data_IF_664837032485
#
_entry.id   IF_664837032485
#
_cell.length_a   1.000
_cell.length_b   1.000
_cell.length_c   1.000
_cell.angle_alpha   90.00
_cell.angle_beta   90.00
_cell.angle_gamma   90.00
#
_symmetry.space_group_name_H-M   'P 1'
#
loop_
_entity.id
_entity.type
_entity.pdbx_description
1 polymer ?
#
# COMPACT_ATOMS: atom_id res chain seq x y z
N UNK A 1 -57.41 -7.17 -12.45
CA UNK A 1 -56.01 -6.88 -12.90
C UNK A 1 -55.10 -7.13 -12.14
N UNK A 2 -54.41 -8.47 -11.39
CA UNK A 2 -53.91 -8.84 -10.42
C UNK A 2 -52.68 -8.07 -9.80
N UNK A 3 -52.37 -7.48 -8.71
CA UNK A 3 -51.74 -6.68 -8.06
C UNK A 3 -49.99 -7.74 -7.70
N UNK A 4 -50.72 -8.86 -7.82
CA UNK A 4 -49.23 -10.35 -7.70
C UNK A 4 -48.30 -10.18 -9.07
N UNK A 5 -48.54 -9.96 -10.00
CA UNK A 5 -48.57 -9.80 -11.13
C UNK A 5 -47.24 -8.74 -11.62
N UNK A 6 -47.81 -7.39 -11.16
CA UNK A 6 -46.90 -5.96 -10.95
C UNK A 6 -45.59 -6.84 -9.87
N UNK A 7 -46.15 -7.58 -8.55
CA UNK A 7 -45.09 -7.36 -7.72
C UNK A 7 -44.17 -8.74 -8.37
N UNK A 8 -44.21 -9.02 -8.70
CA UNK A 8 -43.28 -10.18 -9.40
C UNK A 8 -42.50 -9.92 -10.85
N UNK A 9 -42.95 -8.73 -11.35
CA UNK A 9 -42.04 -7.98 -12.31
C UNK A 9 -40.97 -7.18 -11.91
N UNK A 10 -41.22 -6.24 -10.25
CA UNK A 10 -40.58 -5.85 -10.22
C UNK A 10 -39.51 -6.47 -9.05
N UNK A 11 -39.36 -7.55 -8.78
CA UNK A 11 -38.89 -8.88 -8.17
C UNK A 11 -37.65 -9.28 -9.36
N UNK A 12 -38.21 -9.29 -10.41
CA UNK A 12 -37.14 -9.88 -11.64
C UNK A 12 -36.36 -8.49 -11.98
N UNK A 13 -36.44 -7.61 -12.46
CA UNK A 13 -36.29 -6.11 -12.30
C UNK A 13 -34.49 -5.90 -11.11
N UNK A 14 -35.32 -6.16 -9.88
CA UNK A 14 -33.79 -6.34 -9.23
C UNK A 14 -33.47 -7.35 -9.00
N UNK A 15 -33.83 -8.51 -9.72
CA UNK A 15 -32.42 -9.68 -9.21
C UNK A 15 -31.28 -9.61 -10.75
N UNK A 16 -31.67 -8.79 -11.87
CA UNK A 16 -30.80 -8.15 -13.10
C UNK A 16 -30.31 -7.30 -12.60
N UNK A 17 -30.48 -6.17 -11.78
CA UNK A 17 -29.43 -5.13 -11.10
C UNK A 17 -28.98 -5.29 -10.14
N UNK A 18 -29.19 -6.08 -8.92
CA UNK A 18 -28.59 -6.05 -7.48
C UNK A 18 -27.08 -6.69 -7.56
N UNK A 19 -26.95 -8.15 -8.79
CA UNK A 19 -25.69 -8.32 -8.98
C UNK A 19 -24.63 -7.53 -9.72
N UNK A 20 -25.08 -6.62 -10.30
CA UNK A 20 -23.99 -5.49 -10.61
C UNK A 20 -23.92 -4.64 -9.82
N UNK A 21 -24.56 -4.68 -9.05
CA UNK A 21 -24.41 -2.97 -7.96
C UNK A 21 -23.77 -3.96 -6.94
N UNK A 22 -23.64 -5.12 -6.31
CA UNK A 22 -22.94 -5.92 -5.24
C UNK A 22 -21.43 -5.82 -6.36
N UNK A 23 -21.30 -6.43 -6.97
CA UNK A 23 -19.82 -6.11 -8.12
C UNK A 23 -19.51 -5.22 -7.53
N UNK A 24 -20.34 -4.11 -8.16
CA UNK A 24 -19.39 -2.48 -8.51
C UNK A 24 -19.27 -2.17 -6.91
N UNK A 25 -19.42 -2.30 -5.67
CA UNK A 25 -19.68 -2.37 -4.30
C UNK A 25 -18.62 -2.98 -3.58
N UNK A 26 -18.43 -4.73 -4.10
CA UNK A 26 -16.99 -4.97 -3.87
C UNK A 26 -15.97 -4.55 -4.31
N UNK A 27 -15.60 -3.90 -5.46
CA UNK A 27 -14.85 -3.21 -6.59
C UNK A 27 -14.49 -2.16 -5.58
N UNK A 28 -15.13 -1.60 -5.27
CA UNK A 28 -15.46 -0.16 -4.50
C UNK A 28 -14.20 -0.28 -3.49
N UNK A 29 -14.47 -1.35 -2.61
CA UNK A 29 -14.03 -1.96 -1.33
C UNK A 29 -12.93 -2.26 -1.68
N UNK A 30 -12.60 -3.20 -2.30
CA UNK A 30 -11.08 -3.83 -2.21
C UNK A 30 -10.34 -2.76 -3.11
N UNK A 31 -10.56 -1.49 -4.24
CA UNK A 31 -9.60 -0.19 -4.70
C UNK A 31 -9.61 0.60 -3.38
N UNK A 32 -10.40 0.32 -2.45
CA UNK A 32 -10.26 1.55 -1.20
C UNK A 32 -9.27 1.17 -0.03
N UNK A 33 -9.28 -0.46 0.14
CA UNK A 33 -8.16 -0.58 0.48
C UNK A 33 -6.90 -0.73 -0.14
N UNK A 34 -6.63 -1.01 -1.07
CA UNK A 34 -5.56 -1.55 -2.47
C UNK A 34 -5.02 -0.10 -2.04
N UNK A 35 -5.78 1.44 -2.58
CA UNK A 35 -5.29 2.61 -2.14
C UNK A 35 -5.01 3.04 -1.00
N UNK A 36 -5.46 2.63 -0.33
CA UNK A 36 -5.03 3.14 1.32
C UNK A 36 -3.45 2.43 2.10
N UNK A 37 -3.31 1.24 1.55
CA UNK A 37 -2.39 0.23 1.28
C UNK A 37 -0.85 0.97 0.65
N UNK A 38 -1.13 1.53 -0.69
CA UNK A 38 -0.22 2.40 -1.07
C UNK A 38 0.34 3.81 -0.40
N UNK A 39 -0.57 4.12 0.04
CA UNK A 39 -0.69 5.34 0.72
C UNK A 39 -0.24 5.14 1.90
N UNK A 40 -0.32 4.00 2.69
CA UNK A 40 0.76 3.52 3.89
C UNK A 40 2.34 3.19 3.68
N UNK A 41 2.24 2.18 2.32
CA UNK A 41 3.61 1.99 1.92
C UNK A 41 4.69 3.52 1.88
N UNK A 42 3.81 4.31 0.86
CA UNK A 42 4.63 5.15 0.71
C UNK A 42 5.13 6.31 1.62
N UNK A 43 4.14 6.40 2.53
CA UNK A 43 4.44 7.49 4.07
C UNK A 43 5.39 6.44 4.58
N UNK A 44 5.40 5.24 4.95
CA UNK A 44 6.52 3.86 5.13
C UNK A 44 7.68 4.33 4.81
N UNK A 45 7.99 4.28 3.38
CA UNK A 45 9.14 4.72 2.46
C UNK A 45 9.67 5.68 2.43
N UNK A 46 8.97 6.86 2.82
CA UNK A 46 9.44 8.01 2.97
C UNK A 46 9.87 8.27 4.54
N UNK A 47 9.30 8.16 5.42
CA UNK A 47 9.59 8.12 6.94
C UNK A 47 11.03 7.12 7.13
N UNK A 48 11.25 6.04 6.42
CA UNK A 48 12.28 4.88 6.67
C UNK A 48 13.67 5.68 5.94
N UNK A 49 13.41 6.38 4.68
CA UNK A 49 14.77 7.06 3.99
C UNK A 49 14.70 7.80 4.54
N UNK A 50 13.88 8.98 5.19
CA UNK A 50 14.80 10.08 6.35
C UNK A 50 15.61 9.51 7.45
N UNK A 51 14.91 8.27 7.81
CA UNK A 51 15.86 8.12 8.94
C UNK A 51 17.24 7.47 8.83
N UNK A 52 17.11 7.14 7.53
CA UNK A 52 18.27 5.74 6.78
C UNK A 52 19.20 7.34 6.68
N UNK A 53 18.73 8.59 5.68
CA UNK A 53 19.70 9.40 4.96
C UNK A 53 19.95 10.01 6.54
N UNK A 54 19.56 10.25 8.21
CA UNK A 54 20.08 10.77 8.97
C UNK A 54 20.93 10.15 9.37
N UNK A 55 20.43 9.10 9.82
CA UNK A 55 21.32 7.88 10.96
C UNK A 55 22.17 6.95 10.38
N UNK A 56 22.20 6.74 9.21
CA UNK A 56 22.75 6.06 8.60
C UNK A 56 22.67 4.35 8.73
N UNK A 57 21.62 4.04 9.77
CA UNK A 57 21.09 2.53 10.61
C UNK A 57 19.51 2.12 10.06
N UNK A 58 20.13 0.97 9.42
CA UNK A 58 18.95 0.53 8.72
C UNK A 58 17.92 -0.56 9.77
N UNK A 59 18.12 -0.52 10.86
CA UNK A 59 17.92 -1.20 12.15
C UNK A 59 16.62 0.05 12.50
N UNK A 60 16.93 1.17 12.86
CA UNK A 60 16.16 2.37 13.49
C UNK A 60 15.56 2.68 11.73
N UNK A 61 15.95 2.50 10.66
CA UNK A 61 15.20 3.10 9.43
C UNK A 61 13.52 2.29 9.00
N UNK A 62 14.18 0.79 9.69
CA UNK A 62 13.20 -0.31 9.20
C UNK A 62 12.38 -0.34 10.49
N UNK A 63 12.16 0.19 11.61
CA UNK A 63 11.53 0.51 12.68
C UNK A 63 10.63 1.25 12.49
N UNK A 64 11.29 2.76 11.90
CA UNK A 64 10.11 3.96 11.71
C UNK A 64 9.49 3.08 10.41
N UNK A 65 9.74 2.89 9.15
CA UNK A 65 8.88 2.54 8.46
C UNK A 65 8.07 1.71 8.44
N UNK A 66 7.79 0.60 9.95
CA UNK A 66 6.98 -0.25 10.32
C UNK A 66 5.93 0.42 11.04
N UNK A 67 6.39 1.37 12.15
CA UNK A 67 5.25 2.37 12.87
C UNK A 67 4.73 3.04 12.09
N UNK A 68 5.17 3.74 10.77
CA UNK A 68 3.96 4.65 9.99
C UNK A 68 3.34 3.72 9.14
N UNK A 69 3.49 2.77 8.82
CA UNK A 69 2.55 1.40 8.50
C UNK A 69 2.04 0.55 9.40
N UNK A 70 1.69 1.05 10.72
CA UNK A 70 1.23 0.00 11.52
C UNK A 70 -0.39 -0.33 10.94
N UNK A 71 -1.00 0.67 9.76
CA UNK A 71 -2.15 0.26 9.51
C UNK A 71 -2.43 -0.94 8.66
N UNK A 72 -1.30 -1.48 8.17
CA UNK A 72 -1.20 -2.44 7.12
C UNK A 72 -1.19 -4.13 7.98
N UNK A 73 -2.44 -4.51 7.53
CA UNK A 73 -2.58 -6.10 8.04
C UNK A 73 -2.24 -6.88 6.85
N UNK A 74 -1.23 -7.72 6.55
CA UNK A 74 -0.25 -8.57 7.71
C UNK A 74 0.59 -7.20 7.77
N UNK A 75 1.08 -6.62 8.76
CA UNK A 75 1.99 -5.42 9.23
C UNK A 75 3.71 -6.34 8.81
N UNK A 76 4.27 -4.68 8.16
CA UNK A 76 5.92 -5.09 7.58
C UNK A 76 6.62 -5.96 8.28
N UNK A 77 7.22 -6.78 7.42
CA UNK A 77 8.34 -7.92 8.15
C UNK A 77 9.77 -7.14 7.78
N UNK A 78 11.04 -7.60 8.22
CA UNK A 78 12.10 -6.65 7.67
C UNK A 78 12.40 -6.95 6.45
N UNK A 79 11.86 -8.35 5.55
CA UNK A 79 12.11 -9.25 4.36
C UNK A 79 11.69 -8.15 3.37
N UNK A 80 10.57 -7.55 3.63
CA UNK A 80 9.50 -6.53 2.94
C UNK A 80 10.57 -5.21 2.41
N UNK A 81 11.25 -4.35 3.11
CA UNK A 81 12.23 -3.34 3.28
C UNK A 81 13.50 -3.79 2.48
N UNK A 82 13.79 -3.29 1.52
CA UNK A 82 15.28 -3.25 1.13
C UNK A 82 15.62 -2.10 0.96
N UNK A 83 16.66 -1.76 1.43
CA UNK A 83 17.98 -0.41 1.05
C UNK A 83 18.68 -0.84 -0.09
N UNK A 84 18.78 0.69 -0.76
CA UNK A 84 20.07 0.70 -1.78
C UNK A 84 21.10 1.18 -1.05
N UNK A 85 22.25 1.77 -2.19
CA UNK A 85 23.55 2.22 -2.03
C UNK A 85 23.00 3.34 -0.41
N UNK A 86 24.27 2.41 0.63
CA UNK A 86 24.15 3.68 1.94
C UNK A 86 24.82 4.86 1.73
N UNK A 87 24.67 5.70 2.68
CA UNK A 87 25.25 6.88 2.40
C UNK A 87 26.46 6.71 3.04
N UNK A 88 27.41 7.26 1.99
CA UNK A 88 28.97 7.70 2.38
C UNK A 88 28.94 8.09 3.12
N UNK A 89 30.49 7.68 4.41
CA UNK A 89 30.99 8.19 5.19
C UNK A 89 31.23 9.90 5.31
N UNK A 90 32.03 9.81 4.16
CA UNK A 90 32.67 10.95 3.46
C UNK A 90 32.10 11.14 2.47
N UNK A 91 31.32 12.88 2.41
CA UNK A 91 31.11 13.63 0.93
C UNK A 91 31.82 14.38 0.60
N UNK A 92 32.33 13.65 -0.59
CA UNK A 92 32.91 14.34 -1.37
C UNK A 92 32.54 15.79 -2.07
N UNK A 93 33.38 16.91 -2.13
CA UNK A 93 32.55 18.21 -2.28
C UNK A 93 32.14 17.96 -4.18
N UNK A 94 30.72 18.14 -4.40
CA UNK A 94 30.02 18.39 -5.37
C UNK A 94 29.19 16.86 -5.89
N UNK A 95 29.41 16.28 -4.68
CA UNK A 95 28.37 14.78 -4.91
C UNK A 95 27.14 14.88 -4.06
N UNK A 96 25.94 14.77 -4.43
CA UNK A 96 25.31 14.49 -3.36
C UNK A 96 24.61 13.14 -3.40
N UNK A 97 25.43 12.42 -2.19
CA UNK A 97 24.96 10.73 -2.42
C UNK A 97 23.21 10.66 -1.82
N UNK A 98 22.14 10.02 -2.24
CA UNK A 98 21.22 9.47 -1.70
C UNK A 98 20.90 8.31 -1.48
N UNK A 99 20.22 8.40 -0.12
CA UNK A 99 19.67 6.79 0.48
C UNK A 99 18.55 6.40 0.02
N UNK A 100 18.15 5.20 -0.66
CA UNK A 100 17.17 4.43 -1.70
C UNK A 100 16.66 3.92 -0.34
N UNK A 101 15.52 3.81 -0.29
CA UNK A 101 14.14 2.63 0.39
C UNK A 101 13.44 1.87 -0.64
N UNK A 102 13.25 0.79 -0.98
CA UNK A 102 12.10 0.12 -1.73
C UNK A 102 11.79 -1.10 -0.36
N UNK A 103 10.14 -0.69 -0.17
CA UNK A 103 9.04 -1.47 0.59
C UNK A 103 8.38 -2.19 -0.75
N UNK A 104 8.47 -3.64 -0.33
CA UNK A 104 7.59 -4.68 -1.33
C UNK A 104 6.51 -5.43 -0.48
N UNK A 105 4.86 -5.10 -0.62
CA UNK A 105 4.26 -5.79 -0.12
C UNK A 105 3.44 -6.04 -0.88
N UNK A 106 2.45 -7.99 -0.38
CA UNK A 106 2.02 -8.62 -0.73
C UNK A 106 0.13 -8.27 -0.11
N UNK A 107 -0.69 -7.56 -0.92
CA UNK A 107 -2.01 -7.25 -0.49
C UNK A 107 -2.83 -8.54 -0.67
N UNK A 108 -3.50 -8.89 0.14
CA UNK A 108 -4.57 -10.07 -0.30
C UNK A 108 -5.94 -9.27 -0.47
N UNK A 109 -6.61 -9.76 -1.61
CA UNK A 109 -8.48 -9.27 -1.18
C UNK A 109 -9.27 -9.92 -0.60
N UNK A 110 -9.96 -9.70 -0.13
CA UNK A 110 -10.80 -9.69 0.96
C UNK A 110 -11.93 -10.69 -0.01
N UNK A 111 -12.36 -10.35 -1.38
CA UNK A 111 -13.54 -11.29 -2.00
C UNK A 111 -12.85 -12.04 -2.83
N UNK A 112 -11.17 -12.25 -2.51
CA UNK A 112 -10.60 -13.61 -3.87
C UNK A 112 -10.85 -13.26 -5.44
N UNK A 113 -11.53 -11.89 -5.74
CA UNK A 113 -11.53 -11.36 -7.14
C UNK A 113 -10.50 -11.69 -7.92
N UNK A 114 -9.37 -10.75 -7.30
CA UNK A 114 -8.14 -9.93 -8.08
C UNK A 114 -6.88 -10.73 -7.36
N UNK A 115 -7.17 -12.17 -6.80
CA UNK A 115 -6.02 -12.87 -6.04
C UNK A 115 -4.98 -11.88 -4.99
N UNK A 116 -4.04 -11.99 -4.70
CA UNK A 116 -3.20 -11.48 -3.91
C UNK A 116 -1.81 -10.62 -4.52
N UNK A 117 -1.79 -9.58 -4.87
CA UNK A 117 -1.07 -8.67 -5.47
C UNK A 117 0.25 -8.44 -4.62
N UNK A 118 1.42 -7.70 -5.53
CA UNK A 118 2.14 -7.04 -5.00
C UNK A 118 2.40 -5.69 -5.17
N UNK A 119 2.45 -4.95 -4.39
CA UNK A 119 2.78 -3.29 -4.12
C UNK A 119 4.06 -2.69 -3.56
N UNK A 120 4.57 -1.94 -4.35
CA UNK A 120 5.60 -1.01 -4.16
C UNK A 120 5.53 0.29 -3.30
N UNK A 121 6.43 0.62 -2.01
CA UNK A 121 6.49 2.33 -2.02
C UNK A 121 8.04 2.08 -2.11
N UNK A 122 8.28 3.48 -2.61
CA UNK A 122 10.17 3.80 -2.55
C UNK A 122 9.52 5.26 -2.29
N UNK A 123 11.48 5.33 -1.65
CA UNK A 123 11.76 6.39 -1.28
C UNK A 123 12.69 7.07 -1.45
N UNK A 124 13.39 7.93 -1.57
CA UNK A 124 14.78 8.19 -2.01
C UNK A 124 14.85 10.02 -1.36
N UNK A 125 15.98 10.24 -0.70
CA UNK A 125 16.31 11.03 -0.15
C UNK A 125 18.21 11.33 0.11
N UNK A 126 18.41 12.78 -0.43
CA UNK A 126 19.77 13.39 0.36
C UNK A 126 20.09 12.49 1.53
N UNK A 127 21.71 12.12 1.51
CA UNK A 127 22.59 11.87 2.70
C UNK A 127 22.58 13.15 3.31
N UNK A 128 22.13 12.93 4.58
CA UNK A 128 22.61 13.96 5.42
C UNK A 128 21.21 14.96 6.01
N UNK A 129 20.42 14.77 5.07
CA UNK A 129 18.85 15.56 5.06
C UNK A 129 18.31 16.23 4.15
#
# INVERSE_FOLDING_TARGET
>A
MSRASERGAIAVEFAIVAPVLVMLLLGIVEFSRAYNAQASLSAAAREGVRVMAITGNPTTARSAAKTTAVSLQPGLQDANIVFGTPCPSTVSTGTSPQATITITYSLSTVTGIAGPFTMTGRGAMLCGG
#
